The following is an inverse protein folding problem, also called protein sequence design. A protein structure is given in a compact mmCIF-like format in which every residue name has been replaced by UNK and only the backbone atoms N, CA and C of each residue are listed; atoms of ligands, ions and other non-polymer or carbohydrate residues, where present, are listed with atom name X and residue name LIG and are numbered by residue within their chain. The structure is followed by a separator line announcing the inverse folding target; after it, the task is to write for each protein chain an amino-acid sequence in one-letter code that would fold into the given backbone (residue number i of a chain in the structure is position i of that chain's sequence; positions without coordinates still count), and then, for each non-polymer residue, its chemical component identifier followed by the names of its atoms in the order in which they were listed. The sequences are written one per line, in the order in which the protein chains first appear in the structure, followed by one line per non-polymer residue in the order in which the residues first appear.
data_IF_207306242524
#
_entry.id   IF_207306242524
#
_cell.length_a   1.000
_cell.length_b   1.000
_cell.length_c   1.000
_cell.angle_alpha   90.00
_cell.angle_beta   90.00
_cell.angle_gamma   90.00
#
_symmetry.space_group_name_H-M   'P 1'
#
loop_
_entity.id
_entity.type
_entity.pdbx_description
1 polymer ?
#
# COMPACT_ATOMS: atom_id res chain seq x y z
N UNK A 1 -6.93 -2.24 5.82
CA UNK A 1 -7.82 -3.32 5.99
C UNK A 1 -6.62 -4.78 5.87
N UNK A 2 -7.36 -5.30 6.58
CA UNK A 2 -6.88 -6.67 6.07
C UNK A 2 -7.12 -7.70 5.15
N UNK A 3 -6.00 -8.53 4.43
CA UNK A 3 -5.90 -9.11 3.12
C UNK A 3 -7.26 -9.82 3.06
N UNK A 4 -8.19 -10.61 3.95
CA UNK A 4 -9.40 -11.33 3.98
C UNK A 4 -10.41 -10.26 4.00
N UNK A 5 -10.36 -9.46 3.98
CA UNK A 5 -11.23 -7.87 4.27
C UNK A 5 -11.63 -7.71 2.80
N UNK A 6 -10.00 -7.34 1.98
CA UNK A 6 -9.91 -7.08 0.94
C UNK A 6 -10.18 -8.20 -0.15
N UNK A 7 -9.96 -9.15 0.05
CA UNK A 7 -10.10 -9.90 -1.17
C UNK A 7 -11.84 -10.07 -1.06
N UNK A 8 -12.55 -10.02 -0.14
CA UNK A 8 -14.26 -10.30 0.41
C UNK A 8 -15.02 -9.46 -0.38
N UNK A 9 -13.85 -7.86 -0.38
CA UNK A 9 -14.88 -6.66 -0.80
C UNK A 9 -14.64 -6.46 -2.49
N UNK A 10 -13.64 -6.73 -2.56
CA UNK A 10 -13.08 -6.73 -4.65
C UNK A 10 -13.64 -7.86 -5.50
N UNK A 11 -13.47 -9.36 -4.57
CA UNK A 11 -14.29 -10.48 -5.69
C UNK A 11 -15.61 -10.89 -5.52
N UNK A 12 -16.22 -9.96 -4.91
CA UNK A 12 -17.79 -9.71 -4.70
C UNK A 12 -18.20 -10.86 -4.16
N UNK A 13 -19.78 -11.00 -3.48
CA UNK A 13 -20.46 -11.99 -3.29
C UNK A 13 -21.12 -12.70 -4.56
N UNK A 14 -20.86 -14.49 -4.34
CA UNK A 14 -21.38 -15.19 -5.45
C UNK A 14 -22.86 -14.96 -5.58
N UNK A 15 -23.13 -14.98 -6.75
CA UNK A 15 -24.90 -14.63 -6.93
C UNK A 15 -25.46 -16.12 -7.05
N UNK A 16 -26.38 -16.14 -5.78
CA UNK A 16 -27.37 -16.95 -5.51
C UNK A 16 -28.29 -17.68 -6.70
N UNK A 17 -27.93 -19.03 -7.39
CA UNK A 17 -28.77 -19.76 -8.35
C UNK A 17 -30.17 -20.02 -7.67
N UNK A 18 -31.36 -19.90 -8.36
CA UNK A 18 -32.19 -20.31 -8.54
C UNK A 18 -32.38 -21.64 -7.60
N UNK A 19 -31.55 -22.29 -7.83
CA UNK A 19 -31.41 -23.33 -7.05
C UNK A 19 -30.91 -23.72 -5.91
N UNK A 20 -30.64 -22.73 -5.46
CA UNK A 20 -29.94 -22.03 -3.59
C UNK A 20 -28.51 -22.80 -3.83
N UNK A 21 -27.76 -23.32 -4.88
CA UNK A 21 -26.46 -23.95 -5.11
C UNK A 21 -25.79 -22.84 -5.57
N UNK A 22 -24.46 -22.79 -4.88
CA UNK A 22 -23.33 -21.56 -5.22
C UNK A 22 -22.93 -22.08 -6.94
N UNK A 23 -22.73 -21.24 -8.14
CA UNK A 23 -22.41 -21.57 -9.16
C UNK A 23 -20.88 -21.50 -9.36
N UNK A 24 -20.37 -22.55 -9.83
CA UNK A 24 -18.89 -22.94 -9.70
C UNK A 24 -18.08 -21.62 -10.46
N UNK A 25 -17.24 -21.09 -10.02
CA UNK A 25 -16.64 -20.17 -10.59
C UNK A 25 -15.46 -20.84 -11.38
N UNK A 26 -15.34 -21.06 -12.85
CA UNK A 26 -14.19 -21.89 -13.23
C UNK A 26 -13.50 -20.65 -14.28
N UNK A 27 -13.53 -19.41 -13.70
CA UNK A 27 -12.71 -18.31 -14.79
C UNK A 27 -11.38 -17.88 -14.31
N UNK A 28 -10.33 -17.99 -14.76
CA UNK A 28 -9.29 -16.79 -13.80
C UNK A 28 -9.10 -16.45 -12.70
N UNK A 29 -8.21 -16.29 -12.11
CA UNK A 29 -8.10 -15.94 -10.89
C UNK A 29 -8.22 -14.24 -11.03
N UNK A 30 -8.95 -13.46 -10.55
CA UNK A 30 -8.88 -12.12 -10.61
C UNK A 30 -7.80 -10.92 -9.81
N UNK A 31 -8.08 -11.50 -8.80
CA UNK A 31 -6.92 -11.31 -7.84
C UNK A 31 -5.21 -12.23 -7.77
N UNK A 32 -4.12 -11.79 -8.13
CA UNK A 32 -3.54 -12.96 -7.23
C UNK A 32 -2.37 -12.39 -5.89
N UNK A 33 -2.08 -13.43 -5.45
CA UNK A 33 -1.02 -12.97 -3.76
C UNK A 33 0.16 -13.50 -4.11
N UNK A 34 1.30 -13.02 -3.99
CA UNK A 34 2.46 -13.08 -3.90
C UNK A 34 3.01 -12.77 -2.25
N UNK A 35 3.88 -13.83 -1.91
CA UNK A 35 4.01 -13.40 -0.59
C UNK A 35 4.84 -15.07 0.02
N UNK A 36 5.33 -15.08 1.31
CA UNK A 36 6.18 -16.18 1.96
C UNK A 36 5.39 -17.46 1.86
N UNK A 37 5.98 -18.51 2.35
CA UNK A 37 5.34 -19.90 2.53
C UNK A 37 4.26 -19.55 3.96
N UNK A 38 3.12 -20.09 3.71
CA UNK A 38 2.02 -20.38 4.64
C UNK A 38 1.11 -19.69 4.10
N UNK A 39 1.63 -18.21 3.29
CA UNK A 39 0.09 -17.46 3.32
C UNK A 39 -0.84 -18.04 2.69
N UNK A 40 -0.38 -19.07 1.63
CA UNK A 40 -1.66 -20.03 1.04
C UNK A 40 -2.39 -20.27 1.94
N UNK A 41 -2.31 -21.16 3.02
CA UNK A 41 -2.68 -21.86 4.05
C UNK A 41 -3.65 -21.27 5.04
N UNK A 42 -2.84 -19.60 5.00
CA UNK A 42 -3.57 -18.56 5.80
C UNK A 42 -5.03 -18.32 5.32
N UNK A 43 -4.84 -17.52 4.07
CA UNK A 43 -5.88 -17.26 2.71
C UNK A 43 -7.07 -18.40 2.99
N UNK A 44 -6.77 -19.35 2.99
CA UNK A 44 -7.54 -20.99 2.33
C UNK A 44 -7.97 -21.09 3.97
N UNK A 45 -7.45 -21.01 5.05
CA UNK A 45 -7.85 -21.30 6.37
C UNK A 45 -8.91 -20.74 6.51
N UNK A 46 -9.24 -19.51 6.55
CA UNK A 46 -10.37 -18.49 7.15
C UNK A 46 -11.24 -18.91 6.18
N UNK A 47 -11.32 -18.71 4.76
CA UNK A 47 -11.79 -18.73 4.36
C UNK A 47 -12.97 -19.52 4.39
N UNK A 48 -12.20 -21.09 4.28
CA UNK A 48 -13.40 -22.23 4.49
C UNK A 48 -13.73 -22.17 5.69
N UNK A 49 -12.89 -21.79 7.16
CA UNK A 49 -13.82 -21.87 8.56
C UNK A 49 -14.70 -20.43 8.58
N UNK A 50 -14.51 -19.65 7.79
CA UNK A 50 -15.90 -18.38 7.64
C UNK A 50 -17.02 -18.74 6.94
N UNK A 51 -16.76 -19.61 6.29
CA UNK A 51 -17.40 -20.35 5.23
C UNK A 51 -17.60 -19.19 3.68
N UNK A 52 -16.35 -18.49 3.33
CA UNK A 52 -16.28 -17.39 2.63
C UNK A 52 -16.32 -17.63 0.99
N UNK A 53 -17.40 -17.51 0.48
CA UNK A 53 -17.61 -17.68 -0.89
C UNK A 53 -17.54 -16.25 -1.47
N UNK A 54 -16.85 -16.26 -2.49
CA UNK A 54 -16.72 -14.90 -3.75
C UNK A 54 -17.24 -15.37 -4.68
N UNK A 55 -17.52 -14.27 -5.64
CA UNK A 55 -18.00 -14.66 -6.99
C UNK A 55 -16.99 -15.33 -7.73
N UNK A 56 -16.30 -14.47 -7.64
CA UNK A 56 -15.15 -14.47 -8.60
C UNK A 56 -13.59 -15.11 -7.86
N UNK A 57 -12.16 -15.70 -8.28
CA UNK A 57 -11.44 -16.55 -7.94
C UNK A 57 -10.24 -15.71 -7.32
N UNK A 58 -9.75 -16.25 -6.12
CA UNK A 58 -8.26 -15.58 -6.27
C UNK A 58 -7.37 -17.11 -6.28
N UNK A 59 -5.87 -16.30 -6.51
CA UNK A 59 -4.88 -17.46 -6.16
C UNK A 59 -3.31 -17.04 -5.32
N UNK A 60 -3.10 -18.14 -4.66
CA UNK A 60 -1.77 -17.34 -3.91
C UNK A 60 -0.63 -18.28 -4.12
N UNK A 61 0.27 -17.51 -4.93
CA UNK A 61 1.87 -17.73 -5.06
C UNK A 61 2.65 -17.64 -3.57
N UNK A 62 3.31 -18.75 -3.45
CA UNK A 62 4.21 -18.77 -2.26
C UNK A 62 5.75 -18.35 -2.70
N UNK A 63 6.56 -17.40 -1.80
CA UNK A 63 8.07 -17.54 -2.59
C UNK A 63 8.41 -18.20 -1.34
N UNK A 64 9.32 -19.33 -1.87
CA UNK A 64 9.64 -20.41 -0.70
C UNK A 64 11.13 -20.30 -0.84
N UNK A 65 12.01 -20.50 0.52
CA UNK A 65 13.18 -20.51 0.56
C UNK A 65 13.81 -22.08 0.62
N UNK A 66 14.70 -22.47 0.13
CA UNK A 66 15.27 -24.21 0.08
C UNK A 66 14.58 -24.74 1.71
N UNK A 67 14.57 -24.19 3.38
CA UNK A 67 14.20 -24.87 4.15
C UNK A 67 12.35 -25.17 4.21
N UNK A 68 11.66 -24.40 3.30
CA UNK A 68 10.29 -24.30 3.19
C UNK A 68 9.61 -25.37 2.85
N UNK A 69 8.45 -25.68 3.33
CA UNK A 69 7.65 -26.82 3.28
C UNK A 69 6.39 -26.14 2.20
N UNK A 70 6.20 -26.48 1.38
CA UNK A 70 5.62 -25.95 0.27
C UNK A 70 3.94 -26.20 0.55
N UNK A 71 3.28 -25.58 0.53
CA UNK A 71 1.88 -25.77 0.71
C UNK A 71 1.28 -26.13 -0.25
N UNK A 72 0.08 -27.26 0.01
CA UNK A 72 -0.19 -28.37 -1.01
C UNK A 72 -1.21 -27.56 -1.85
N UNK A 73 -0.86 -27.67 -3.56
CA UNK A 73 -2.14 -26.95 -4.30
C UNK A 73 -3.43 -27.98 -5.20
N UNK A 74 -3.04 -28.94 -4.10
CA UNK A 74 -3.92 -30.40 -4.57
C UNK A 74 -5.30 -29.79 -4.57
N UNK A 75 -6.51 -29.87 -5.61
CA UNK A 75 -7.81 -29.48 -5.75
C UNK A 75 -8.58 -29.95 -5.11
N UNK A 76 -8.35 -31.30 -4.70
CA UNK A 76 -8.83 -31.75 -3.31
C UNK A 76 -8.57 -31.26 -1.90
N UNK A 77 -7.98 -30.37 -2.00
CA UNK A 77 -7.98 -29.13 -0.32
C UNK A 77 -8.21 -27.88 -0.86
N UNK A 78 -8.23 -27.20 -2.26
CA UNK A 78 -8.34 -25.96 -2.23
C UNK A 78 -9.71 -25.29 -2.33
N UNK A 79 -9.83 -24.32 -1.74
CA UNK A 79 -11.06 -23.59 -1.48
C UNK A 79 -11.75 -23.48 -2.61
N UNK A 80 -13.42 -23.72 -2.91
CA UNK A 80 -13.97 -23.53 -3.77
C UNK A 80 -13.75 -21.84 -4.95
N UNK A 81 -13.17 -21.08 -4.22
CA UNK A 81 -12.96 -19.59 -4.36
C UNK A 81 -11.09 -19.40 -4.78
N UNK A 82 -10.43 -20.38 -4.32
CA UNK A 82 -9.07 -20.89 -4.72
C UNK A 82 -8.75 -20.91 -5.76
N UNK A 83 -8.13 -20.54 -6.60
CA UNK A 83 -7.06 -21.20 -7.99
C UNK A 83 -5.81 -22.27 -7.02
N UNK A 84 -5.44 -23.22 -8.39
CA UNK A 84 -4.22 -23.49 -7.77
C UNK A 84 -2.79 -22.70 -8.24
N UNK A 85 -1.96 -22.01 -7.07
CA UNK A 85 -1.27 -20.85 -6.83
C UNK A 85 0.17 -21.91 -7.30
N UNK A 86 1.09 -21.01 -7.79
CA UNK A 86 2.93 -21.54 -8.10
C UNK A 86 3.60 -21.39 -6.84
N UNK A 87 4.95 -22.04 -6.85
CA UNK A 87 5.83 -22.34 -5.67
C UNK A 87 7.31 -21.53 -6.63
N UNK A 88 7.54 -20.02 -5.62
CA UNK A 88 8.96 -19.62 -6.47
C UNK A 88 9.81 -20.02 -5.62
N UNK A 89 10.89 -21.07 -6.05
CA UNK A 89 12.12 -21.13 -5.58
C UNK A 89 13.39 -20.34 -5.14
N UNK A 90 13.66 -19.47 -4.48
CA UNK A 90 14.68 -18.34 -4.35
C UNK A 90 15.53 -19.52 -5.25
N UNK A 91 16.72 -18.25 -5.42
CA UNK A 91 18.09 -18.83 -6.50
C UNK A 91 19.03 -18.98 -5.03
N UNK A 92 20.42 -19.05 -5.56
CA UNK A 92 21.15 -19.27 -4.71
C UNK A 92 21.72 -18.21 -4.04
N UNK A 93 21.43 -16.93 -4.26
CA UNK A 93 21.99 -16.00 -3.59
C UNK A 93 20.50 -15.37 -2.69
N UNK A 94 19.42 -16.14 -2.88
CA UNK A 94 18.09 -16.24 -1.69
C UNK A 94 17.09 -15.15 -2.82
N UNK A 95 17.22 -14.44 -3.93
CA UNK A 95 16.28 -14.33 -4.48
C UNK A 95 15.11 -14.50 -5.21
N UNK A 96 14.27 -13.98 -5.31
CA UNK A 96 13.20 -14.44 -6.78
C UNK A 96 13.00 -13.65 -7.25
N UNK A 97 13.26 -14.17 -8.79
CA UNK A 97 13.58 -12.93 -9.50
C UNK A 97 12.29 -13.40 -11.00
N UNK A 98 11.70 -12.15 -11.34
CA UNK A 98 10.66 -12.51 -12.43
C UNK A 98 9.46 -13.32 -11.79
N UNK A 99 8.92 -12.63 -10.36
CA UNK A 99 7.63 -13.68 -9.64
C UNK A 99 6.02 -13.73 -10.31
N UNK A 100 6.70 -12.06 -11.08
CA UNK A 100 4.98 -11.74 -11.52
C UNK A 100 5.76 -10.93 -13.16
N UNK A 101 5.15 -10.43 -14.13
CA UNK A 101 5.02 -9.22 -14.23
C UNK A 101 3.90 -8.89 -15.37
N UNK A 102 3.58 -7.26 -15.60
CA UNK A 102 2.83 -6.78 -16.17
C UNK A 102 2.81 -5.98 -17.39
N UNK A 103 1.69 -5.54 -18.17
CA UNK A 103 1.90 -4.74 -18.85
C UNK A 103 1.16 -3.11 -18.22
N UNK A 104 2.51 -2.16 -18.07
CA UNK A 104 2.36 -1.08 -17.76
C UNK A 104 1.87 -0.02 -18.86
N UNK A 105 1.83 1.16 -18.62
CA UNK A 105 1.72 2.23 -19.64
C UNK A 105 2.86 2.28 -20.78
N UNK A 106 4.15 2.03 -20.66
CA UNK A 106 5.35 2.13 -21.20
C UNK A 106 5.88 1.18 -21.83
N UNK A 107 4.75 0.19 -20.73
CA UNK A 107 5.57 -1.50 -21.44
C UNK A 107 5.96 -2.35 -20.38
N UNK A 108 7.05 -3.17 -20.52
CA UNK A 108 6.80 -4.88 -19.45
C UNK A 108 7.10 -3.97 -17.48
N UNK A 109 6.28 -4.30 -16.99
CA UNK A 109 6.88 -4.01 -15.52
C UNK A 109 6.76 -5.75 -14.64
N UNK A 110 8.05 -5.83 -14.50
CA UNK A 110 8.82 -6.89 -14.20
C UNK A 110 8.75 -6.94 -12.06
N UNK A 111 8.70 -8.09 -11.48
CA UNK A 111 8.71 -7.88 -9.86
C UNK A 111 9.34 -8.76 -9.39
N UNK A 112 10.32 -8.37 -9.09
CA UNK A 112 11.59 -9.51 -8.03
C UNK A 112 11.32 -9.39 -6.62
N UNK A 113 11.61 -10.23 -5.78
CA UNK A 113 11.63 -10.12 -4.47
C UNK A 113 13.11 -10.41 -3.93
N UNK A 114 13.60 -10.26 -2.50
CA UNK A 114 14.35 -10.78 -2.13
C UNK A 114 14.50 -10.52 -0.47
N UNK A 115 15.08 -11.18 0.28
CA UNK A 115 15.48 -10.85 2.08
C UNK A 115 15.77 -9.37 2.45
N UNK A 116 15.23 -9.15 3.45
CA UNK A 116 15.27 -8.36 4.72
C UNK A 116 15.62 -8.53 5.93
N UNK A 117 16.05 -8.33 6.66
CA UNK A 117 16.34 -8.54 8.44
C UNK A 117 15.30 -7.96 8.61
N UNK A 118 14.62 -8.49 9.73
CA UNK A 118 13.14 -8.56 10.44
C UNK A 118 13.17 -9.32 11.56
N UNK A 119 12.61 -9.07 13.04
CA UNK A 119 12.38 -10.84 13.87
C UNK A 119 12.08 -11.59 13.38
N UNK A 120 11.20 -11.33 12.60
CA UNK A 120 10.60 -12.80 11.10
C UNK A 120 11.04 -12.62 10.17
N UNK A 121 11.19 -13.86 9.36
CA UNK A 121 11.41 -13.44 8.02
C UNK A 121 10.54 -13.01 6.75
N UNK A 122 11.56 -11.32 6.35
CA UNK A 122 10.57 -10.51 5.70
C UNK A 122 10.87 -10.44 4.49
N UNK A 123 10.38 -9.72 3.61
CA UNK A 123 10.51 -9.56 2.15
C UNK A 123 10.45 -7.62 1.35
N UNK A 124 11.19 -8.01 0.43
CA UNK A 124 11.48 -6.69 0.01
C UNK A 124 11.23 -7.05 -1.82
N UNK A 125 10.29 -6.05 -1.98
CA UNK A 125 9.95 -6.07 -3.66
C UNK A 125 10.14 -5.29 -4.28
N UNK A 126 10.76 -5.51 -5.56
CA UNK A 126 11.71 -4.62 -6.60
C UNK A 126 10.81 -5.01 -8.24
N UNK A 127 10.38 -3.98 -8.34
CA UNK A 127 9.49 -3.13 -8.86
C UNK A 127 10.30 -2.79 -10.59
N UNK A 128 10.77 -3.08 -11.35
CA UNK A 128 11.01 -2.31 -12.72
C UNK A 128 11.01 -2.48 -14.19
N UNK A 129 11.09 -1.48 -14.81
CA UNK A 129 10.91 -1.42 -16.20
C UNK A 129 11.94 -1.88 -17.03
N UNK A 130 12.16 -3.20 -18.07
CA UNK A 130 13.09 -3.50 -18.38
C UNK A 130 13.47 -2.63 -19.75
N UNK A 131 12.46 -1.88 -20.42
CA UNK A 131 12.52 -1.48 -21.08
C UNK A 131 12.54 0.45 -20.88
N UNK A 132 12.93 1.12 -21.75
CA UNK A 132 12.73 2.92 -21.08
C UNK A 132 11.35 2.75 -20.81
N UNK A 133 10.70 3.69 -19.99
CA UNK A 133 11.67 4.83 -19.20
C UNK A 133 12.68 3.95 -17.83
N UNK A 134 12.91 2.93 -17.62
CA UNK A 134 13.37 2.06 -16.91
C UNK A 134 13.48 2.45 -15.16
N UNK A 135 12.47 3.17 -14.86
CA UNK A 135 11.90 3.14 -13.53
C UNK A 135 11.95 1.94 -12.39
N UNK A 136 12.90 1.91 -11.55
CA UNK A 136 12.64 1.03 -10.77
C UNK A 136 12.32 1.56 -9.28
N UNK A 137 10.94 0.71 -8.87
CA UNK A 137 10.90 0.86 -7.43
C UNK A 137 11.22 -0.59 -6.22
N UNK A 138 12.02 0.26 -5.20
CA UNK A 138 11.71 -0.94 -4.28
C UNK A 138 10.92 -0.71 -2.79
N UNK A 139 9.98 -1.29 -2.91
CA UNK A 139 8.68 -1.23 -1.47
C UNK A 139 9.43 -2.64 -0.74
N UNK A 140 9.90 -1.98 1.11
CA UNK A 140 10.20 -2.99 1.58
C UNK A 140 9.04 -3.18 2.61
N UNK A 141 8.84 -4.45 3.08
CA UNK A 141 8.59 -4.59 4.30
C UNK A 141 9.16 -4.30 5.71
N UNK A 142 8.83 -4.66 6.59
CA UNK A 142 9.58 -4.20 8.41
C UNK A 142 10.68 -4.45 8.05
N UNK A 143 11.70 -3.76 8.36
CA UNK A 143 12.95 -4.52 8.51
C UNK A 143 13.98 -3.42 9.29
N UNK A 144 15.09 -4.28 9.91
CA UNK A 144 16.17 -2.98 10.67
C UNK A 144 17.29 -3.73 9.82
N UNK A 145 17.61 -4.13 8.92
CA UNK A 145 18.47 -4.34 7.97
C UNK A 145 18.25 -4.73 6.74
N UNK A 146 17.74 -3.88 5.24
CA UNK A 146 17.47 -4.03 4.20
C UNK A 146 18.78 -4.68 3.24
N UNK A 147 19.70 -4.76 4.11
CA UNK A 147 20.88 -4.87 2.75
C UNK A 147 21.39 -6.15 2.10
N UNK A 148 20.14 -6.94 2.76
CA UNK A 148 20.65 -8.57 1.59
C UNK A 148 19.90 -8.45 0.12
N UNK A 149 18.77 -7.53 0.14
CA UNK A 149 18.54 -6.83 -1.09
C UNK A 149 19.58 -6.01 -1.95
N UNK A 150 20.53 -5.19 -1.52
CA UNK A 150 20.94 -4.56 -2.25
C UNK A 150 21.42 -5.38 -3.56
N UNK A 151 22.08 -6.62 -3.60
CA UNK A 151 22.84 -7.26 -5.02
C UNK A 151 21.74 -7.73 -5.57
N UNK A 152 20.39 -7.63 -5.36
CA UNK A 152 19.17 -7.46 -6.74
C UNK A 152 18.71 -6.06 -7.27
N UNK A 153 18.55 -5.14 -5.94
CA UNK A 153 18.36 -3.57 -6.79
C UNK A 153 19.03 -3.69 -7.71
N UNK A 154 20.67 -3.81 -7.57
CA UNK A 154 21.64 -3.89 -8.97
C UNK A 154 21.69 -1.81 -9.45
N UNK A 155 22.04 -0.90 -8.76
CA UNK A 155 21.86 0.28 -9.04
C UNK A 155 22.64 0.77 -9.87
N UNK A 156 22.14 1.08 -11.27
CA UNK A 156 23.37 1.52 -12.18
C UNK A 156 23.13 2.61 -12.91
N UNK A 157 23.93 3.78 -13.43
CA UNK A 157 23.63 4.99 -14.40
C UNK A 157 22.39 5.04 -15.08
N UNK A 158 22.42 3.77 -15.95
CA UNK A 158 21.04 3.27 -17.06
C UNK A 158 19.49 2.77 -16.34
N UNK A 159 19.60 2.28 -14.68
CA UNK A 159 18.72 2.01 -13.84
C UNK A 159 18.81 2.47 -12.72
N UNK A 160 18.20 3.75 -12.12
CA UNK A 160 18.31 4.07 -11.34
C UNK A 160 17.48 3.76 -10.12
N UNK A 161 17.29 4.26 -8.92
CA UNK A 161 15.88 3.91 -7.69
C UNK A 161 15.27 4.69 -8.01
N UNK A 162 14.04 5.16 -8.99
CA UNK A 162 13.24 5.94 -9.14
C UNK A 162 12.38 6.34 -7.81
N UNK A 163 11.76 5.33 -6.87
CA UNK A 163 11.64 5.41 -5.61
C UNK A 163 11.93 4.21 -4.68
N UNK A 164 12.10 4.79 -3.64
CA UNK A 164 12.11 3.73 -2.30
C UNK A 164 11.03 3.85 -1.31
N UNK A 165 10.60 2.84 -1.01
CA UNK A 165 9.12 3.03 0.53
C UNK A 165 10.01 1.79 1.56
N UNK A 166 10.03 2.80 2.56
CA UNK A 166 10.96 1.92 3.36
C UNK A 166 10.08 2.22 4.87
N UNK A 167 10.39 1.23 6.11
CA UNK A 167 9.70 1.86 7.40
C UNK A 167 10.25 2.68 7.94
N UNK A 168 9.26 3.58 8.75
CA UNK A 168 10.24 4.02 9.30
C UNK A 168 9.60 4.46 11.17
N UNK A 169 9.62 2.78 11.98
CA UNK A 169 8.37 2.67 12.67
C UNK A 169 8.62 3.62 14.21
N UNK A 170 9.87 3.68 14.60
CA UNK A 170 10.44 4.82 15.95
C UNK A 170 11.61 5.76 15.51
N UNK A 171 11.54 6.86 15.86
CA UNK A 171 12.92 7.78 16.11
C UNK A 171 12.51 8.68 17.48
N UNK A 172 14.16 9.18 17.94
CA UNK A 172 13.85 10.14 18.84
C UNK A 172 13.33 11.45 18.48
N UNK A 173 12.43 12.20 19.45
CA UNK A 173 11.83 13.10 18.94
C UNK A 173 11.91 14.17 20.16
N UNK A 174 12.63 15.14 19.95
CA UNK A 174 12.75 16.30 21.25
C UNK A 174 12.04 16.66 21.96
N UNK A 175 11.87 16.96 23.29
CA UNK A 175 10.87 17.66 24.13
C UNK A 175 10.42 19.52 23.55
N UNK A 176 11.59 19.78 22.58
CA UNK A 176 10.97 21.08 22.21
C UNK A 176 10.34 21.38 20.97
N UNK A 177 10.30 20.10 20.08
CA UNK A 177 9.60 19.29 18.92
C UNK A 177 7.86 19.05 19.78
N UNK A 178 7.86 17.67 20.19
CA UNK A 178 7.04 17.43 21.26
C UNK A 178 6.80 17.61 22.71
N UNK A 179 6.41 18.62 23.22
CA UNK A 179 6.22 18.25 24.74
C UNK A 179 6.07 17.27 25.48
N UNK A 180 5.43 16.33 25.18
CA UNK A 180 4.65 14.90 25.50
C UNK A 180 6.18 13.97 25.30
N UNK A 181 7.15 14.53 24.85
CA UNK A 181 8.41 13.65 24.49
C UNK A 181 9.12 13.14 25.99
N UNK A 182 9.13 12.11 26.24
CA UNK A 182 9.95 11.44 27.39
C UNK A 182 11.28 10.84 27.57
N UNK A 183 11.31 10.00 25.90
CA UNK A 183 12.21 8.75 25.69
C UNK A 183 14.10 9.63 25.47
N UNK A 184 14.45 8.90 25.85
CA UNK A 184 16.17 9.27 25.42
C UNK A 184 16.37 8.81 23.67
N UNK A 185 17.51 9.37 23.08
CA UNK A 185 17.32 8.63 21.81
C UNK A 185 18.34 6.82 22.39
N UNK A 186 18.73 7.05 23.14
CA UNK A 186 19.54 5.87 23.47
C UNK A 186 18.50 4.45 23.74
N UNK A 187 17.55 5.18 24.73
CA UNK A 187 16.27 4.00 24.47
C UNK A 187 15.24 4.06 23.35
N UNK A 188 15.30 5.20 22.10
CA UNK A 188 14.77 4.41 21.08
C UNK A 188 15.34 3.61 20.60
N UNK A 189 16.37 3.83 20.15
CA UNK A 189 17.41 3.05 19.62
C UNK A 189 17.94 1.60 19.92
N UNK A 190 17.79 1.35 21.41
CA UNK A 190 17.44 0.30 21.76
C UNK A 190 16.20 -0.73 21.56
N UNK A 191 15.23 0.09 21.89
CA UNK A 191 14.18 -0.56 21.87
C UNK A 191 13.81 -0.35 20.07
N UNK A 192 14.03 0.27 19.30
CA UNK A 192 14.05 -0.43 18.07
C UNK A 192 14.65 -1.51 17.11
N UNK A 193 16.08 -1.21 17.48
CA UNK A 193 16.68 -2.49 17.49
C UNK A 193 16.27 -4.29 17.92
N UNK A 194 15.89 -3.98 19.36
CA UNK A 194 15.02 -4.81 20.26
C UNK A 194 13.75 -5.64 19.18
N UNK A 195 13.35 -4.77 18.63
CA UNK A 195 11.76 -5.26 17.65
C UNK A 195 12.02 -5.39 16.40
N UNK A 196 13.09 -5.34 15.85
CA UNK A 196 13.52 -5.69 14.39
C UNK A 196 13.09 -4.50 13.26
N UNK A 197 13.06 -2.83 13.82
CA UNK A 197 12.50 -1.88 13.08
C UNK A 197 13.45 -1.42 12.75
N UNK A 198 12.99 0.07 11.73
CA UNK A 198 14.14 0.77 11.29
C UNK A 198 13.45 2.03 11.80
N UNK A 199 14.37 3.43 11.99
CA UNK A 199 14.50 5.06 12.65
C UNK A 199 14.85 5.61 10.75
N UNK A 200 13.97 6.98 10.80
CA UNK A 200 14.33 7.41 9.79
C UNK A 200 15.85 7.54 9.15
N UNK A 201 16.77 7.84 10.10
CA UNK A 201 18.22 7.21 9.96
C UNK A 201 18.56 6.65 9.07
N UNK A 202 17.99 4.94 9.57
CA UNK A 202 18.03 4.11 8.82
C UNK A 202 17.40 3.95 7.55
N UNK A 203 16.61 4.36 7.30
CA UNK A 203 15.51 4.94 6.22
C UNK A 203 16.64 5.64 4.83
N UNK A 204 16.96 6.57 5.90
CA UNK A 204 17.93 7.45 4.78
C UNK A 204 19.01 6.88 4.50
N UNK A 205 20.14 6.12 5.47
CA UNK A 205 20.96 5.46 5.01
C UNK A 205 21.15 4.54 4.07
N UNK A 206 20.01 3.53 4.28
CA UNK A 206 19.81 3.02 3.33
C UNK A 206 19.28 3.47 1.52
N UNK A 207 18.76 4.40 1.98
CA UNK A 207 18.22 5.31 0.35
C UNK A 207 19.38 5.87 -0.36
N UNK A 208 20.31 6.29 0.59
CA UNK A 208 21.74 6.97 -0.08
C UNK A 208 22.53 5.89 -0.01
N UNK A 209 22.88 4.37 0.43
CA UNK A 209 23.17 3.18 -0.38
C UNK A 209 22.96 2.70 -1.58
N UNK A 210 21.53 2.73 -2.08
CA UNK A 210 21.22 2.08 -3.67
C UNK A 210 20.78 3.07 -4.20
N UNK A 211 21.22 4.55 -4.34
CA UNK A 211 21.07 5.78 -4.96
C UNK A 211 19.36 6.03 -5.32
N UNK A 212 18.77 6.01 -4.28
CA UNK A 212 17.32 6.44 -4.82
C UNK A 212 17.24 7.90 -4.58
N UNK A 213 16.03 8.09 -5.54
CA UNK A 213 15.91 9.27 -6.40
C UNK A 213 14.80 10.29 -5.68
N UNK A 214 14.19 9.35 -5.15
CA UNK A 214 13.02 9.81 -4.30
C UNK A 214 12.49 8.85 -3.11
N UNK A 215 12.33 9.30 -1.61
CA UNK A 215 12.31 8.36 -0.55
C UNK A 215 11.11 8.48 0.23
N UNK A 216 10.19 7.51 0.44
CA UNK A 216 8.52 7.90 1.02
C UNK A 216 8.83 6.52 2.20
N UNK A 217 8.76 7.24 3.34
CA UNK A 217 8.66 6.56 4.94
C UNK A 217 7.51 6.43 4.84
N UNK A 218 7.15 4.67 5.62
CA UNK A 218 5.60 4.41 6.01
C UNK A 218 5.68 3.68 6.77
N UNK A 219 4.76 2.84 7.26
CA UNK A 219 4.67 2.21 9.15
C UNK A 219 5.35 2.97 9.89
N UNK A 220 4.87 4.16 10.16
CA UNK A 220 5.06 5.24 11.42
C UNK A 220 3.81 4.59 12.63
N UNK A 221 5.26 4.68 13.61
CA UNK A 221 4.59 3.83 14.59
C UNK A 221 2.93 4.81 15.31
N UNK A 222 2.26 4.02 16.09
CA UNK A 222 1.03 5.09 16.75
C UNK A 222 1.47 5.69 17.56
N UNK A 223 2.09 5.89 18.05
CA UNK A 223 2.84 6.90 18.65
C UNK A 223 3.15 8.40 18.14
N UNK A 224 3.50 8.40 16.89
CA UNK A 224 3.41 9.54 16.49
C UNK A 224 2.06 9.48 15.23
N UNK A 225 0.37 9.78 15.44
CA UNK A 225 -0.90 9.51 14.90
C UNK A 225 -0.43 10.84 13.90
N UNK A 226 -0.88 10.30 12.86
CA UNK A 226 -0.87 11.39 11.46
C UNK A 226 -1.79 12.77 12.00
N UNK A 227 -1.31 13.78 11.55
CA UNK A 227 -2.06 15.21 11.33
C UNK A 227 -3.38 15.23 11.26
N UNK A 228 -4.38 16.08 11.84
CA UNK A 228 -5.69 15.84 11.62
C UNK A 228 -6.18 17.12 10.50
N UNK A 229 -6.46 16.68 9.85
CA UNK A 229 -6.70 17.88 8.49
C UNK A 229 -6.74 18.99 9.11
N UNK A 230 -6.06 20.13 8.58
CA UNK A 230 -6.33 21.75 8.74
C UNK A 230 -6.67 22.13 9.34
N UNK A 231 -7.32 21.68 10.53
CA UNK A 231 -7.63 22.96 11.62
C UNK A 231 -6.95 23.40 12.59
N UNK A 232 -5.46 23.42 13.12
CA UNK A 232 -4.81 23.70 13.96
C UNK A 232 -3.65 24.14 13.39
N UNK A 233 -3.31 25.21 13.10
CA UNK A 233 -1.49 25.89 12.62
C UNK A 233 -0.77 25.50 13.65
N UNK A 234 -1.10 25.06 14.76
CA UNK A 234 -0.21 24.60 15.87
C UNK A 234 -0.16 23.35 16.49
N UNK A 235 -0.96 22.30 15.34
CA UNK A 235 -0.92 21.04 15.77
C UNK A 235 0.87 20.56 15.35
N UNK A 236 0.99 19.62 16.86
CA UNK A 236 2.58 19.59 17.39
C UNK A 236 3.11 18.35 16.62
N UNK A 237 1.86 17.39 16.10
CA UNK A 237 2.19 16.24 15.04
C UNK A 237 2.78 16.84 13.72
N UNK A 238 2.39 17.91 13.44
CA UNK A 238 3.30 18.59 12.06
C UNK A 238 4.66 18.93 12.15
N UNK A 239 4.88 18.71 13.09
CA UNK A 239 6.20 19.41 13.86
C UNK A 239 7.52 18.23 14.02
N UNK A 240 6.51 16.69 14.49
CA UNK A 240 6.94 15.09 14.42
C UNK A 240 6.98 14.99 13.41
N UNK A 241 6.10 15.20 12.34
CA UNK A 241 5.94 14.45 11.01
C UNK A 241 7.63 15.40 10.35
N UNK A 242 7.17 16.63 10.12
CA UNK A 242 8.70 16.91 9.56
C UNK A 242 9.64 16.62 10.41
N UNK A 243 10.26 16.54 11.49
CA UNK A 243 11.06 16.19 11.99
C UNK A 243 11.56 14.38 11.75
N UNK A 244 10.65 13.42 11.40
CA UNK A 244 10.66 12.12 10.71
C UNK A 244 11.10 12.51 9.07
N UNK A 245 10.82 13.62 8.65
CA UNK A 245 10.79 13.60 7.42
C UNK A 245 12.50 14.44 7.11
N UNK A 246 13.16 15.18 8.01
CA UNK A 246 14.30 16.13 8.38
C UNK A 246 15.16 14.80 8.56
N UNK A 247 15.24 14.11 9.66
CA UNK A 247 15.85 12.90 9.98
C UNK A 247 16.25 12.06 8.90
N UNK A 248 15.46 11.32 8.11
CA UNK A 248 16.06 10.58 6.92
C UNK A 248 16.61 11.38 5.65
N UNK A 249 16.20 12.72 5.67
CA UNK A 249 16.59 13.29 4.75
C UNK A 249 17.81 14.04 4.61
N UNK A 250 18.28 14.62 5.97
CA UNK A 250 19.67 14.67 6.39
C UNK A 250 20.79 13.03 6.06
N UNK A 251 20.14 11.91 6.76
CA UNK A 251 21.13 10.88 6.25
C UNK A 251 20.80 10.45 5.01
N UNK A 252 19.91 10.67 4.02
CA UNK A 252 19.94 10.46 2.38
C UNK A 252 21.24 11.39 1.69
N UNK A 253 20.70 12.21 2.13
CA UNK A 253 21.62 13.87 1.34
C UNK A 253 21.20 13.40 -0.18
N UNK A 254 20.45 13.36 -0.35
CA UNK A 254 19.88 13.44 -1.68
C UNK A 254 18.65 13.96 -1.94
N UNK A 255 17.84 14.48 -1.47
CA UNK A 255 16.54 15.24 -1.34
C UNK A 255 16.07 15.49 0.15
N UNK A 256 14.36 15.74 -0.23
CA UNK A 256 13.66 15.56 0.90
C UNK A 256 12.79 14.39 1.12
N UNK A 257 12.76 13.61 1.97
CA UNK A 257 12.06 11.98 2.29
C UNK A 257 10.74 12.93 2.55
N UNK A 258 9.81 11.94 2.18
CA UNK A 258 8.26 12.22 2.62
C UNK A 258 7.62 11.22 3.68
N UNK A 259 6.75 11.20 4.68
CA UNK A 259 6.10 10.89 5.05
C UNK A 259 5.24 10.27 4.68
N UNK A 260 4.54 8.92 4.40
CA UNK A 260 3.23 8.93 3.48
C UNK A 260 2.08 8.93 4.62
N UNK A 261 0.95 9.30 3.90
CA UNK A 261 0.08 9.28 4.96
C UNK A 261 -1.31 7.95 4.09
N UNK A 262 -2.27 8.45 4.86
CA UNK A 262 -3.65 7.27 3.68
C UNK A 262 -3.81 7.52 2.46
N UNK A 263 -4.23 7.36 1.64
CA UNK A 263 -4.27 7.76 0.55
C UNK A 263 -3.50 8.73 -0.70
N UNK A 264 -2.61 9.17 -0.03
CA UNK A 264 -1.30 9.54 -0.29
C UNK A 264 -1.02 8.95 -1.65
N UNK A 265 -0.32 9.89 -3.03
CA UNK A 265 -0.07 9.92 -4.48
C UNK A 265 0.82 9.96 -4.62
N UNK A 266 1.96 9.20 -5.33
CA UNK A 266 3.19 9.58 -5.61
C UNK A 266 3.46 9.09 -7.13
N UNK A 267 4.19 9.95 -8.05
CA UNK A 267 3.71 9.82 -9.10
C UNK A 267 5.46 10.22 -9.50
N UNK A 268 5.55 8.61 -10.32
CA UNK A 268 7.04 8.94 -10.54
C UNK A 268 6.92 9.06 -11.99
N UNK A 269 8.18 10.40 -12.96
CA UNK A 269 7.94 11.06 -13.89
C UNK A 269 8.90 9.72 -15.31
N UNK A 270 8.42 9.55 -16.28
CA UNK A 270 8.63 8.76 -17.04
C UNK A 270 10.07 9.44 -17.85
N UNK A 271 10.60 10.48 -17.43
CA UNK A 271 12.03 11.70 -17.81
C UNK A 271 12.26 10.82 -19.00
N UNK A 272 11.13 10.58 -20.60
CA UNK A 272 11.86 10.07 -22.03
C UNK A 272 11.82 11.37 -23.05
N UNK A 273 13.20 10.82 -23.11
CA UNK A 273 13.78 11.90 -24.45
C UNK A 273 12.42 11.56 -25.61
N UNK A 274 12.47 12.68 -26.46
CA UNK A 274 11.52 12.89 -27.67
C UNK A 274 12.07 11.48 -28.90
N UNK A 275 13.22 11.05 -28.95
CA UNK A 275 13.47 9.50 -29.30
C UNK A 275 12.68 8.55 -28.63
N UNK A 276 13.04 8.20 -27.47
CA UNK A 276 12.78 7.30 -26.60
C UNK A 276 11.05 7.42 -26.36
N UNK A 277 10.32 8.52 -26.53
CA UNK A 277 8.96 8.52 -26.42
C UNK A 277 8.57 7.81 -28.03
N UNK A 278 9.15 8.52 -28.93
CA UNK A 278 8.17 7.95 -30.04
C UNK A 278 8.68 6.11 -30.47
N UNK A 279 9.50 5.74 -30.17
CA UNK A 279 10.51 4.30 -29.73
C UNK A 279 9.27 3.32 -28.69
N UNK A 280 8.38 3.94 -27.93
CA UNK A 280 7.51 3.25 -26.56
C UNK A 280 6.62 3.50 -27.56
N UNK A 281 6.12 4.49 -28.03
CA UNK A 281 4.69 4.83 -28.71
C UNK A 281 4.71 3.48 -30.01
N UNK A 282 5.67 3.24 -30.73
CA UNK A 282 5.99 2.60 -32.13
C UNK A 282 5.53 0.86 -31.67
N UNK A 283 6.23 0.78 -30.29
CA UNK A 283 6.33 -0.61 -29.76
C UNK A 283 4.54 -1.27 -28.99
N UNK A 284 4.05 -0.24 -28.50
CA UNK A 284 2.44 0.15 -28.15
C UNK A 284 1.57 -0.29 -29.28
N UNK A 285 2.25 0.32 -30.30
CA UNK A 285 0.87 0.39 -32.01
C UNK A 285 1.09 -1.28 -32.46
N UNK A 286 3.19 -1.66 -32.17
CA UNK A 286 2.73 -2.85 -32.79
C UNK A 286 2.79 -4.19 -32.23
N UNK A 287 2.05 -3.64 -30.64
CA UNK A 287 1.80 -4.92 -29.96
C UNK A 287 0.07 -5.26 -30.29
N UNK A 288 -0.69 -4.35 -30.75
CA UNK A 288 -1.86 -4.45 -30.95
C UNK A 288 -1.95 -5.35 -32.12
N UNK A 289 -2.19 -6.88 -31.71
CA UNK A 289 -2.36 -8.30 -32.60
C UNK A 289 -3.84 -7.70 -32.96
N UNK A 290 -4.45 -7.22 -33.88
CA UNK A 290 -5.69 -7.20 -34.73
C UNK A 290 -6.70 -8.05 -34.68
N UNK A 291 -7.52 -8.01 -33.83
CA UNK A 291 -8.55 -9.42 -33.77
C UNK A 291 -9.57 -9.04 -34.87
N UNK A 292 -9.12 -9.62 -36.09
CA UNK A 292 -9.69 -9.97 -37.29
C UNK A 292 -10.69 -11.09 -36.99
N UNK A 293 -12.06 -10.47 -36.44
CA UNK A 293 -12.58 -11.98 -36.67
C UNK A 293 -14.47 -11.73 -36.34
N UNK A 294 -14.98 -11.10 -37.13
CA UNK A 294 -16.06 -10.72 -36.83
C UNK A 294 -16.82 -9.82 -38.34
N UNK A 295 -16.82 -10.71 -39.32
CA UNK A 295 -18.36 -10.40 -40.80
C UNK A 295 -18.24 -9.39 -41.12
N UNK A 296 -18.07 -9.31 -42.42
CA UNK A 296 -18.59 -8.26 -43.47
C UNK A 296 -19.72 -8.33 -43.57
N UNK A 297 -20.08 -6.77 -43.88
CA UNK A 297 -21.54 -7.29 -44.25
C UNK A 297 -21.55 -5.57 -44.78
N UNK A 298 -21.47 -5.14 -46.09
CA UNK A 298 -22.12 -4.48 -46.83
C UNK A 298 -21.09 -2.79 -47.46
N UNK A 299 -20.85 -2.65 -48.32
CA UNK A 299 -20.70 -1.47 -49.45
C UNK A 299 -21.93 -0.53 -49.61
N UNK A 300 -21.80 0.39 -49.59
CA UNK A 300 -22.26 1.54 -50.26
C UNK A 300 -21.49 2.84 -50.23
N UNK A 301 -20.68 3.29 -51.39
CA UNK A 301 -20.30 4.65 -52.03
C UNK A 301 -20.66 5.91 -51.62
N UNK A 302 -18.79 6.68 -51.98
CA UNK A 302 -18.32 7.48 -51.83
C UNK A 302 -19.34 9.14 -52.44
N UNK A 303 -19.53 10.09 -52.11
CA UNK A 303 -20.04 11.13 -52.66
C UNK A 303 -19.37 12.72 -52.10
N UNK A 304 -18.45 13.04 -52.87
CA UNK A 304 -17.91 14.63 -52.38
C UNK A 304 -19.42 16.03 -53.02
N UNK A 305 -19.44 16.61 -51.69
CA UNK A 305 -20.01 17.68 -52.43
C UNK A 305 -19.70 19.27 -51.35
N UNK A 306 -19.42 20.11 -51.62
CA UNK A 306 -19.11 21.47 -50.80
C UNK A 306 -20.25 22.28 -51.82
N UNK A 307 -20.96 22.82 -50.41
CA UNK A 307 -22.30 24.10 -50.81
C UNK A 307 -22.09 25.02 -49.44
N UNK A 308 -21.94 26.31 -49.72
CA UNK A 308 -22.39 27.65 -48.99
C UNK A 308 -23.70 27.77 -48.78
N UNK A 309 -25.05 27.61 -48.14
CA UNK A 309 -25.98 28.48 -48.27
C UNK A 309 -26.74 29.15 -46.71
N UNK A 310 -27.08 29.87 -46.49
CA UNK A 310 -27.33 30.37 -44.95
C UNK A 310 -29.60 29.98 -45.00
N UNK A 311 -29.88 30.44 -43.86
CA UNK A 311 -31.38 31.07 -43.46
C UNK A 311 -31.62 30.74 -42.55
N UNK A 312 -31.82 31.37 -41.54
CA UNK A 312 -32.05 31.40 -39.88
C UNK A 312 -33.93 30.59 -39.86
N UNK A 313 -33.79 30.06 -38.36
CA UNK A 313 -35.05 30.38 -37.32
C UNK A 313 -34.89 29.90 -36.07
N UNK A 314 -34.52 30.45 -35.34
CA UNK A 314 -35.05 30.00 -33.65
C UNK A 314 -36.48 29.21 -33.70
N UNK A 315 -36.43 28.57 -32.49
CA UNK A 315 -37.29 28.89 -31.13
C UNK A 315 -36.55 28.85 -30.01
N UNK A 316 -37.06 29.66 -29.17
CA UNK A 316 -36.63 29.92 -27.43
C UNK A 316 -36.59 28.07 -27.17
N UNK A 317 -36.09 27.53 -26.50
CA UNK A 317 -36.63 27.97 -24.83
C UNK A 317 -36.68 26.16 -24.11
N UNK A 318 -36.23 25.74 -22.87
CA UNK A 318 -36.78 25.03 -21.69
C UNK A 318 -35.16 25.05 -20.63
N UNK A 319 -35.41 25.59 -19.57
CA UNK A 319 -34.19 26.40 -18.57
C UNK A 319 -34.17 25.04 -17.70
N UNK A 320 -33.03 25.15 -17.22
CA UNK A 320 -33.39 24.67 -15.75
C UNK A 320 -32.74 22.83 -15.14
N UNK A 321 -31.78 22.96 -14.26
CA UNK A 321 -31.74 22.25 -13.06
C UNK A 321 -30.46 21.72 -12.90
N UNK A 322 -29.26 22.77 -12.52
CA UNK A 322 -28.40 22.90 -11.73
C UNK A 322 -28.41 22.28 -10.09
N UNK A 323 -28.67 21.32 -9.63
CA UNK A 323 -28.43 20.91 -7.98
C UNK A 323 -27.17 21.69 -7.45
N UNK A 324 -27.01 22.47 -6.51
CA UNK A 324 -26.42 22.80 -5.51
C UNK A 324 -26.34 22.29 -4.36
N UNK A 325 -25.44 21.45 -3.16
CA UNK A 325 -25.66 21.00 -2.03
C UNK A 325 -25.98 22.18 -0.96
N UNK A 326 -26.34 21.76 0.41
CA UNK A 326 -26.84 22.48 1.41
C UNK A 326 -25.67 23.17 2.19
N UNK A 327 -25.45 24.93 2.17
CA UNK A 327 -24.59 25.41 3.15
C UNK A 327 -25.20 25.32 4.48
N UNK A 328 -24.79 25.17 5.62
CA UNK A 328 -24.94 25.39 7.03
C UNK A 328 -25.07 26.58 6.86
N UNK A 329 -26.40 27.35 8.25
CA UNK A 329 -26.60 28.33 8.63
C UNK A 329 -26.47 28.00 10.28
N UNK A 330 -25.77 28.78 11.17
CA UNK A 330 -25.77 28.90 12.30
C UNK A 330 -27.30 30.21 12.98
N UNK A 331 -27.58 29.55 14.01
CA UNK A 331 -28.40 30.50 14.79
C UNK A 331 -28.36 30.43 16.28
N UNK A 332 -27.79 31.73 16.57
CA UNK A 332 -27.51 31.91 18.29
C UNK A 332 -29.18 32.42 19.07
N UNK A 333 -29.06 32.09 20.49
CA UNK A 333 -29.73 32.48 21.22
C UNK A 333 -29.81 31.52 22.28
N UNK A 334 -29.24 31.87 23.52
CA UNK A 334 -29.05 33.02 24.47
C UNK A 334 -29.98 32.59 25.64
N UNK A 335 -29.53 32.35 26.65
CA UNK A 335 -29.80 32.96 28.05
C UNK A 335 -30.57 32.42 29.32
N UNK A 336 -29.66 32.01 30.39
CA UNK A 336 -29.85 32.08 31.97
C UNK A 336 -29.75 31.07 32.70
N UNK A 337 -30.08 30.64 33.56
CA UNK A 337 -28.76 31.22 34.71
C UNK A 337 -29.47 30.71 36.01
N UNK A 338 -28.49 30.44 36.83
CA UNK A 338 -28.98 30.05 38.23
C UNK A 338 -29.29 28.51 38.67
N UNK A 339 -29.20 28.48 39.78
CA UNK A 339 -28.57 28.80 41.44
C UNK A 339 -28.56 27.37 42.04
N UNK A 340 -27.16 27.46 43.20
CA UNK A 340 -27.18 26.43 44.08
C UNK A 340 -28.44 24.92 44.86
N UNK A 341 -27.36 24.84 45.49
CA UNK A 341 -28.07 23.56 46.89
C UNK A 341 -27.93 22.56 46.49
N UNK A 342 -27.28 21.58 47.13
CA UNK A 342 -27.11 21.41 48.71
C UNK A 342 -27.62 19.63 49.09
N UNK A 343 -26.71 19.60 50.06
CA UNK A 343 -27.26 18.13 50.98
C UNK A 343 -26.90 17.35 50.23
N UNK A 344 -26.63 15.80 50.65
CA UNK A 344 -26.49 15.68 52.40
C UNK A 344 -25.71 13.93 52.77
N UNK A 345 -24.55 14.10 52.73
CA UNK A 345 -24.50 13.17 53.78
C UNK A 345 -24.96 11.68 53.97
N UNK A 346 -23.45 10.44 54.56
CA UNK A 346 -24.13 8.69 54.46
C UNK A 346 -22.56 8.23 54.61
N UNK A 347 -21.59 8.81 55.16
CA UNK A 347 -21.00 7.50 56.31
C UNK A 347 -20.89 6.14 55.98
N UNK A 348 -19.43 5.67 56.32
CA UNK A 348 -18.97 4.35 56.73
C UNK A 348 -17.40 4.56 56.06
N UNK A 349 -17.02 4.34 57.36
CA UNK A 349 -15.49 4.40 57.90
C UNK A 349 -14.56 2.86 58.21
N UNK A 350 -13.61 3.11 58.34
CA UNK A 350 -12.46 2.09 58.77
C UNK A 350 -12.11 0.75 57.85
N UNK A 351 -11.24 0.24 57.53
CA UNK A 351 -9.88 0.18 58.00
C UNK A 351 -8.91 -0.52 57.67
N UNK A 352 -7.61 -0.87 57.84
CA UNK A 352 -6.56 -1.51 58.00
C UNK A 352 -6.86 -2.92 57.39
N UNK A 353 -5.37 -3.52 57.02
CA UNK A 353 -3.87 -3.25 56.99
C UNK A 353 -2.89 -4.02 56.20
N UNK A 354 -1.60 -4.04 56.24
CA UNK A 354 -0.85 -4.64 56.04
C UNK A 354 -0.62 -5.98 55.85
N UNK A 355 -0.07 -6.44 54.65
CA UNK A 355 0.51 -7.53 54.41
C UNK A 355 2.09 -8.02 53.86
N UNK A 356 2.72 -8.60 55.06
CA UNK A 356 4.26 -8.61 54.22
C UNK A 356 4.21 -9.66 53.76
N UNK A 357 5.75 -9.59 52.48
CA UNK A 357 6.84 -10.37 51.76
C UNK A 357 6.81 -10.93 52.89
N UNK A 358 6.91 -12.68 52.08
CA UNK A 358 8.00 -13.44 52.63
C UNK A 358 8.52 -14.26 51.18
N UNK A 359 9.87 -13.88 51.18
CA UNK A 359 10.47 -15.25 50.42
C UNK A 359 10.87 -16.56 50.62
N UNK A 360 10.51 -17.70 49.89
CA UNK A 360 11.12 -19.09 49.79
C UNK A 360 12.29 -19.04 48.87
N UNK A 361 13.36 -19.27 49.28
CA UNK A 361 14.49 -20.15 47.62
C UNK A 361 14.39 -21.78 48.59
N UNK A 362 14.33 -22.94 47.92
CA UNK A 362 15.55 -23.56 48.04
C UNK A 362 14.94 -24.06 46.61
#
# INVERSE_FOLDING_TARGET
MGIITFLRHVLHPPLIASSGDLPASDGPPQIELYGPAGLRTFVRSIFTMTLTHTGERYVVHELLTSSDTPTSCDPAVLHPSECPGQNFLCDDNGFWKGVTSGTGYYGEVVVDAGPILHRDPCIGYVLHEPNPPHRKLVILGDTYDASPIIPLIQPSATMPVSLLIHEATDTYISRQIDPSARRTKDEVDSKVAARGHSTPVMAGTFAKKIGAQQVVLNHIGSRFPAPKQFKNPHDTRFAVIAEIERQASEAWGGGEAVVAYDFMRVSIAADLNEEEFSDVAMELEDGVISLEGVGEVGEMARGRGRGRGGGGRTPRGMSRGRWRGPQWRGRTRGGGGGDRGGFGRGDGNNGLGRGKKRRFGE
#
